data_IF_718867694583
#
_entry.id   IF_718867694583
#
_cell.length_a   1.000
_cell.length_b   1.000
_cell.length_c   1.000
_cell.angle_alpha   90.00
_cell.angle_beta   90.00
_cell.angle_gamma   90.00
#
_symmetry.space_group_name_H-M   'P 1'
#
loop_
_entity.id
_entity.type
_entity.pdbx_description
1 polymer ?
#
# COMPACT_ATOMS: atom_id res chain seq x y z
N UNK A 1 -7.61 31.49 13.69
CA UNK A 1 -6.43 31.01 13.87
C UNK A 1 -4.97 32.12 14.03
N UNK A 2 -4.04 32.25 14.84
CA UNK A 2 -2.88 32.89 14.93
C UNK A 2 -1.61 32.33 13.70
N UNK A 3 -1.16 33.35 12.62
CA UNK A 3 -0.83 32.83 11.73
C UNK A 3 0.57 32.02 12.68
N UNK A 4 1.56 31.32 12.37
CA UNK A 4 2.53 30.48 12.63
C UNK A 4 3.87 31.28 12.35
N UNK A 5 4.74 31.67 13.43
CA UNK A 5 5.70 32.12 12.57
C UNK A 5 6.63 31.33 11.41
N UNK A 6 7.36 32.30 10.52
CA UNK A 6 8.13 32.04 9.38
C UNK A 6 9.20 30.87 9.63
N UNK A 7 9.22 30.13 9.18
CA UNK A 7 11.11 29.59 9.35
C UNK A 7 12.00 30.18 9.85
N UNK A 8 12.55 30.98 9.29
CA UNK A 8 12.94 32.08 9.79
C UNK A 8 13.28 32.84 10.84
N UNK A 9 12.27 33.46 11.24
CA UNK A 9 11.65 33.93 12.24
C UNK A 9 11.87 32.93 13.79
N UNK A 10 11.64 31.26 13.60
CA UNK A 10 11.89 30.61 14.63
C UNK A 10 13.08 30.23 14.30
N UNK A 11 14.45 30.26 13.66
CA UNK A 11 15.62 29.87 13.89
C UNK A 11 16.15 30.45 14.98
N UNK A 12 15.87 32.43 14.68
CA UNK A 12 16.21 33.33 15.90
C UNK A 12 16.00 33.27 17.47
N UNK A 13 15.16 32.38 17.88
CA UNK A 13 14.99 31.57 19.09
C UNK A 13 16.10 30.59 19.60
N UNK A 14 17.11 30.55 18.95
CA UNK A 14 18.35 29.90 19.15
C UNK A 14 18.94 29.82 20.62
N UNK A 15 19.22 31.01 21.10
CA UNK A 15 19.45 31.28 22.64
C UNK A 15 18.22 31.67 23.61
N UNK A 16 17.01 30.99 23.35
CA UNK A 16 15.81 30.75 24.33
C UNK A 16 16.54 30.03 25.60
N UNK A 17 16.07 30.04 26.56
CA UNK A 17 16.33 29.22 28.06
C UNK A 17 15.38 28.23 27.82
N UNK A 18 15.97 26.88 28.00
CA UNK A 18 15.55 25.76 27.86
C UNK A 18 15.92 24.79 29.57
N UNK A 19 14.51 23.92 29.16
CA UNK A 19 15.08 22.82 30.49
C UNK A 19 16.03 21.96 29.74
N UNK A 20 17.03 21.57 31.39
CA UNK A 20 17.85 20.80 31.48
C UNK A 20 18.15 19.45 32.04
N UNK A 21 17.76 18.14 31.74
CA UNK A 21 17.44 17.64 32.71
C UNK A 21 19.20 16.55 33.16
N UNK A 22 19.39 16.01 34.20
CA UNK A 22 20.43 14.63 34.39
C UNK A 22 22.01 15.36 34.09
N UNK A 23 22.16 16.28 35.43
CA UNK A 23 23.57 17.05 35.60
C UNK A 23 23.92 17.37 33.79
N UNK A 24 23.35 18.17 33.46
CA UNK A 24 22.87 18.98 31.95
C UNK A 24 23.03 17.86 31.12
N UNK A 25 23.41 16.66 31.17
CA UNK A 25 23.09 15.52 30.00
C UNK A 25 22.28 15.44 29.16
N UNK A 26 20.69 15.88 29.05
CA UNK A 26 19.51 15.31 28.67
C UNK A 26 19.41 17.22 28.50
N UNK A 27 18.52 17.58 27.32
CA UNK A 27 17.73 19.05 26.92
C UNK A 27 16.55 18.66 26.66
N UNK A 28 15.70 19.03 27.01
CA UNK A 28 14.25 18.62 26.19
C UNK A 28 13.80 19.89 25.01
N UNK A 29 13.29 20.06 23.90
CA UNK A 29 12.99 20.96 22.75
C UNK A 29 11.76 21.10 22.56
N UNK A 30 11.55 22.27 22.13
CA UNK A 30 10.17 22.59 21.68
C UNK A 30 10.07 23.02 20.56
N UNK A 31 10.83 22.79 19.77
CA UNK A 31 11.12 23.20 18.25
C UNK A 31 9.48 22.61 17.27
N UNK A 32 9.20 23.06 15.96
CA UNK A 32 8.25 23.07 15.40
C UNK A 32 8.29 21.72 14.93
N UNK A 33 7.83 20.76 14.86
CA UNK A 33 7.75 19.21 14.69
C UNK A 33 6.43 19.15 13.45
N UNK A 34 6.39 20.18 12.85
CA UNK A 34 5.35 20.17 11.11
C UNK A 34 5.77 18.99 10.21
N UNK A 35 6.92 19.21 10.31
CA UNK A 35 7.90 18.18 9.51
C UNK A 35 7.21 16.48 9.40
N UNK A 36 6.74 16.23 10.73
CA UNK A 36 6.61 14.72 10.89
C UNK A 36 4.95 14.65 10.21
N UNK A 37 4.24 15.58 9.67
CA UNK A 37 2.82 15.43 8.95
C UNK A 37 3.19 14.81 7.45
N UNK A 38 4.32 14.95 6.92
CA UNK A 38 4.56 14.17 5.91
C UNK A 38 4.94 12.81 5.63
N UNK A 39 5.17 12.06 6.99
CA UNK A 39 4.77 10.62 7.43
C UNK A 39 2.99 10.49 7.80
N UNK A 40 2.91 11.04 8.65
CA UNK A 40 1.08 11.16 8.75
C UNK A 40 0.45 11.17 7.50
N UNK A 41 0.38 12.08 6.70
CA UNK A 41 0.30 12.23 5.39
C UNK A 41 -0.05 10.72 4.21
N UNK A 42 1.47 10.19 4.56
CA UNK A 42 2.04 9.00 3.92
C UNK A 42 1.05 7.95 4.23
N UNK A 43 1.20 7.88 5.23
CA UNK A 43 0.06 6.58 6.33
C UNK A 43 -1.42 6.73 5.86
N UNK A 44 -1.85 8.03 5.73
CA UNK A 44 -3.75 8.21 5.41
C UNK A 44 -3.42 7.81 4.46
N UNK A 45 -5.29 7.24 4.01
CA UNK A 45 -5.70 6.54 3.14
C UNK A 45 -7.50 7.02 2.88
N UNK A 46 -7.93 6.33 1.78
CA UNK A 46 -9.00 6.74 1.18
C UNK A 46 -10.28 6.04 1.84
N UNK A 47 -9.99 5.19 1.69
CA UNK A 47 -10.47 3.66 2.20
C UNK A 47 -9.83 2.28 2.21
N UNK A 48 -10.69 1.59 2.89
CA UNK A 48 -10.02 0.06 3.18
C UNK A 48 -11.24 -0.93 2.41
N UNK A 49 -10.78 -1.86 1.60
CA UNK A 49 -11.32 -2.82 1.08
C UNK A 49 -10.49 -3.94 1.43
N UNK A 50 -11.86 -4.99 2.37
CA UNK A 50 -11.45 -6.55 2.39
C UNK A 50 -11.42 -7.28 0.84
N UNK A 51 -10.24 -7.83 0.91
CA UNK A 51 -9.78 -8.96 -0.18
C UNK A 51 -8.99 -9.92 0.40
N UNK A 52 -9.14 -11.04 -0.32
CA UNK A 52 -7.87 -12.53 -0.18
C UNK A 52 -6.57 -12.37 -1.30
N UNK A 53 -6.02 -13.44 -1.16
CA UNK A 53 -5.01 -13.92 -2.42
C UNK A 53 -5.86 -15.40 -2.88
N UNK A 54 -6.31 -15.23 -4.48
CA UNK A 54 -6.73 -16.35 -4.84
C UNK A 54 -5.19 -17.13 -5.13
N UNK A 55 -4.36 -17.18 -4.51
CA UNK A 55 -3.47 -18.40 -4.87
C UNK A 55 -3.20 -19.48 -3.72
N UNK A 56 -2.53 -20.89 -4.61
CA UNK A 56 -2.40 -22.00 -4.23
C UNK A 56 -1.70 -21.93 -2.61
N UNK A 57 -1.81 -21.49 -1.55
CA UNK A 57 -1.12 -21.47 -0.48
C UNK A 57 -1.64 -21.72 0.62
N UNK A 58 -2.94 -22.23 1.15
CA UNK A 58 -3.90 -23.01 2.00
C UNK A 58 -4.13 -21.86 3.13
N UNK A 59 -3.69 -20.58 3.12
CA UNK A 59 -3.44 -19.33 4.07
C UNK A 59 -4.84 -18.82 4.03
N UNK A 60 -5.63 -18.64 2.59
CA UNK A 60 -7.08 -18.06 2.77
C UNK A 60 -7.09 -16.98 3.95
N UNK A 61 -5.85 -16.20 3.95
CA UNK A 61 -5.95 -15.21 4.64
C UNK A 61 -6.58 -14.00 4.32
N UNK A 62 -7.56 -13.18 5.08
CA UNK A 62 -8.01 -11.93 4.86
C UNK A 62 -7.43 -10.84 5.30
N UNK A 63 -7.10 -10.03 3.86
CA UNK A 63 -6.43 -8.89 3.96
C UNK A 63 -7.34 -7.57 4.05
N UNK A 64 -6.85 -6.17 4.36
CA UNK A 64 -7.10 -4.93 4.02
C UNK A 64 -5.92 -4.58 3.41
N UNK A 65 -6.94 -3.81 1.66
CA UNK A 65 -6.61 -3.11 0.81
C UNK A 65 -6.65 -1.64 0.68
N UNK A 66 -5.44 -1.18 1.31
CA UNK A 66 -5.14 0.76 1.47
C UNK A 66 -5.60 0.84 0.00
N UNK A 67 -6.14 2.11 -0.08
CA UNK A 67 -6.20 2.61 -1.80
C UNK A 67 -6.57 4.44 -1.24
N UNK A 68 -5.30 4.90 -1.69
CA UNK A 68 -4.68 6.41 -1.73
C UNK A 68 -4.87 6.97 -2.63
N UNK A 69 -5.34 8.16 -3.16
CA UNK A 69 -5.24 8.79 -3.95
C UNK A 69 -5.80 7.99 -5.36
N UNK A 70 -7.01 7.39 -4.98
CA UNK A 70 -7.27 6.38 -5.85
C UNK A 70 -6.73 5.28 -6.52
N UNK A 71 -5.85 4.69 -6.01
CA UNK A 71 -4.60 3.83 -6.24
C UNK A 71 -4.33 2.82 -4.92
N UNK A 72 -4.30 1.31 -5.26
CA UNK A 72 -4.12 0.76 -4.77
C UNK A 72 -2.65 0.60 -4.11
N UNK A 73 -2.36 1.25 -2.97
CA UNK A 73 -0.87 1.51 -2.78
C UNK A 73 0.01 0.53 -1.28
N UNK A 74 -1.11 -0.26 -0.89
CA UNK A 74 -0.21 -1.34 0.19
C UNK A 74 -1.79 -1.66 0.80
N UNK A 75 -1.44 -3.46 1.51
CA UNK A 75 -2.12 -4.35 2.49
C UNK A 75 -1.78 -4.42 3.74
N UNK A 76 -2.83 -4.81 4.31
CA UNK A 76 -2.11 -5.32 5.69
C UNK A 76 -3.05 -6.07 5.94
N UNK A 77 -2.81 -6.99 7.14
CA UNK A 77 -3.69 -8.36 7.89
C UNK A 77 -5.24 -7.89 8.13
N UNK A 78 -5.97 -8.08 7.87
CA UNK A 78 -7.23 -8.16 8.87
C UNK A 78 -7.24 -8.91 9.64
N UNK A 79 -7.63 -8.40 11.16
CA UNK A 79 -7.31 -8.94 12.51
C UNK A 79 -9.24 -9.41 13.04
N UNK A 80 -9.97 -9.30 12.48
CA UNK A 80 -11.27 -9.40 12.72
C UNK A 80 -11.29 -10.80 12.32
N UNK A 81 -11.20 -12.03 12.07
CA UNK A 81 -11.83 -13.38 12.32
C UNK A 81 -12.57 -13.54 13.76
N UNK A 82 -13.60 -14.25 13.53
CA UNK A 82 -14.46 -14.88 14.59
C UNK A 82 -13.69 -15.54 15.66
N UNK A 83 -13.57 -15.10 17.14
CA UNK A 83 -12.83 -15.77 17.91
C UNK A 83 -13.09 -17.35 17.93
N UNK A 84 -11.92 -18.08 18.30
CA UNK A 84 -11.51 -19.82 18.35
C UNK A 84 -12.20 -20.31 20.08
N UNK A 85 -12.50 -18.90 20.61
CA UNK A 85 -13.13 -19.24 22.63
C UNK A 85 -11.95 -18.98 23.31
N UNK A 86 -12.15 -19.31 24.35
CA UNK A 86 -11.40 -18.37 25.59
C UNK A 86 -9.93 -19.61 25.62
N UNK A 87 -10.24 -20.76 25.63
CA UNK A 87 -8.63 -21.93 25.55
C UNK A 87 -8.01 -22.05 24.73
N UNK A 88 -8.39 -21.28 23.41
CA UNK A 88 -7.51 -21.23 22.37
C UNK A 88 -7.01 -19.34 21.54
N UNK A 89 -5.89 -19.60 21.07
CA UNK A 89 -5.40 -18.67 20.48
C UNK A 89 -6.05 -18.45 19.37
N UNK A 90 -6.58 -17.17 18.80
CA UNK A 90 -6.73 -16.49 17.83
C UNK A 90 -5.98 -16.80 16.66
N UNK A 91 -6.74 -16.46 15.53
CA UNK A 91 -6.08 -16.69 14.39
C UNK A 91 -5.56 -15.49 13.69
N UNK A 92 -5.90 -14.35 14.53
CA UNK A 92 -5.13 -13.00 14.22
C UNK A 92 -4.12 -13.18 13.87
N UNK A 93 -2.89 -12.50 13.39
CA UNK A 93 -3.39 -11.66 12.19
C UNK A 93 -3.39 -12.78 10.58
N UNK A 94 -3.07 -13.89 10.85
CA UNK A 94 -1.89 -14.93 9.91
C UNK A 94 -1.31 -14.12 8.87
N UNK A 95 -1.62 -14.42 7.68
CA UNK A 95 -0.70 -13.61 6.43
C UNK A 95 0.86 -14.17 6.25
N UNK A 96 1.45 -13.42 5.02
CA UNK A 96 2.85 -13.89 5.07
C UNK A 96 3.33 -12.93 3.92
N UNK A 97 4.86 -13.38 3.85
CA UNK A 97 5.39 -11.98 3.51
C UNK A 97 5.23 -11.87 1.78
N UNK A 98 4.87 -13.40 0.93
CA UNK A 98 4.47 -13.35 -0.23
C UNK A 98 3.20 -12.50 -0.41
N UNK A 99 1.86 -12.41 0.59
CA UNK A 99 1.23 -11.74 0.65
C UNK A 99 1.05 -10.66 0.71
N UNK A 100 1.91 -9.86 1.71
CA UNK A 100 2.88 -8.54 1.95
C UNK A 100 3.17 -7.41 0.91
N UNK A 101 3.71 -8.41 -0.48
CA UNK A 101 4.20 -7.87 -1.53
C UNK A 101 2.99 -8.00 -2.62
N UNK A 102 1.95 -8.15 -2.45
CA UNK A 102 0.97 -8.99 -3.59
C UNK A 102 0.43 -7.47 -4.11
N UNK A 103 0.39 -6.25 -3.91
CA UNK A 103 0.16 -5.06 -4.27
C UNK A 103 0.77 -4.33 -5.53
N UNK A 104 2.31 -5.16 -5.41
CA UNK A 104 3.38 -4.93 -5.85
C UNK A 104 2.75 -5.06 -7.77
N UNK A 105 2.65 -6.10 -7.90
CA UNK A 105 1.47 -6.79 -8.86
C UNK A 105 0.33 -6.08 -10.01
N UNK A 106 -0.05 -4.93 -9.26
CA UNK A 106 -1.07 -4.26 -9.77
C UNK A 106 -0.25 -3.19 -11.23
N UNK A 107 0.25 -2.78 -10.25
CA UNK A 107 1.28 -1.47 -11.33
C UNK A 107 2.31 -1.85 -12.00
N UNK A 108 2.90 -3.27 -11.50
CA UNK A 108 4.56 -3.88 -11.88
C UNK A 108 4.86 -3.94 -13.49
N UNK A 109 5.90 -4.22 -14.02
CA UNK A 109 5.91 -3.96 -15.62
C UNK A 109 5.37 -5.44 -16.15
N UNK A 110 5.22 -6.48 -15.02
CA UNK A 110 5.10 -7.62 -15.35
C UNK A 110 2.94 -7.94 -15.65
N UNK A 111 2.95 -6.42 -15.42
CA UNK A 111 1.30 -6.76 -15.92
C UNK A 111 0.85 -6.80 -16.96
N UNK A 112 -0.13 -7.55 -17.25
CA UNK A 112 -1.05 -7.99 -18.16
C UNK A 112 -1.83 -6.93 -18.55
N UNK A 113 -1.89 -6.24 -19.38
CA UNK A 113 -2.60 -5.08 -19.81
C UNK A 113 -3.77 -5.17 -20.65
N UNK A 114 -3.04 -6.41 -22.23
CA UNK A 114 -4.29 -6.52 -22.85
C UNK A 114 -4.43 -8.08 -23.82
N UNK A 115 -4.91 -8.67 -24.01
CA UNK A 115 -5.34 -9.82 -24.47
C UNK A 115 -3.39 -9.71 -25.48
N UNK A 116 -3.49 -10.85 -25.55
CA UNK A 116 -1.77 -11.30 -26.39
C UNK A 116 -2.08 -12.29 -27.41
N UNK A 117 -1.45 -12.19 -28.62
CA UNK A 117 -1.38 -13.33 -28.89
C UNK A 117 0.01 -13.56 -29.91
N UNK A 118 0.74 -14.44 -29.90
CA UNK A 118 1.43 -14.81 -30.62
C UNK A 118 1.48 -14.26 -32.06
N UNK A 119 2.61 -12.93 -32.69
CA UNK A 119 2.53 -12.69 -33.69
C UNK A 119 2.09 -13.40 -35.54
N UNK A 120 3.00 -14.06 -35.46
CA UNK A 120 3.32 -15.57 -36.18
C UNK A 120 1.43 -16.46 -36.45
N UNK A 121 1.15 -16.20 -35.06
CA UNK A 121 -0.50 -16.57 -35.16
C UNK A 121 -1.14 -15.83 -35.75
N UNK A 122 -1.27 -14.96 -34.95
CA UNK A 122 -2.03 -13.48 -35.33
C UNK A 122 -2.10 -13.44 -36.76
N UNK A 123 -0.88 -13.23 -37.60
CA UNK A 123 -0.92 -12.75 -38.59
C UNK A 123 -1.06 -13.92 -40.28
N UNK A 124 -0.99 -15.44 -39.32
CA UNK A 124 -1.90 -16.20 -40.19
C UNK A 124 -3.44 -16.22 -39.98
N UNK A 125 -3.62 -16.11 -38.92
CA UNK A 125 -5.57 -15.65 -38.18
C UNK A 125 -5.84 -14.50 -38.85
N UNK A 126 -5.33 -13.74 -40.01
CA UNK A 126 -6.14 -12.48 -40.32
C UNK A 126 -6.02 -13.15 -42.18
N UNK A 127 -4.80 -13.90 -42.53
CA UNK A 127 -5.16 -14.15 -44.10
C UNK A 127 -6.21 -15.38 -44.07
N UNK A 128 -6.05 -16.17 -43.02
CA UNK A 128 -7.56 -17.41 -43.08
C UNK A 128 -8.96 -16.62 -43.03
N UNK A 129 -9.13 -15.20 -42.10
CA UNK A 129 -10.12 -14.71 -42.13
C UNK A 129 -10.69 -13.82 -43.39
N UNK A 130 -9.50 -13.35 -43.62
CA UNK A 130 -9.66 -13.19 -45.46
C UNK A 130 -10.13 -14.12 -46.38
N UNK A 131 -9.66 -15.45 -46.50
CA UNK A 131 -9.74 -16.45 -47.39
C UNK A 131 -11.22 -17.18 -47.07
N UNK A 132 -11.84 -17.01 -46.16
CA UNK A 132 -12.71 -17.74 -45.28
C UNK A 132 -14.13 -17.06 -45.02
N UNK A 133 -15.38 -17.33 -45.09
CA UNK A 133 -16.54 -16.42 -45.03
C UNK A 133 -16.50 -16.26 -43.30
N UNK A 134 -16.06 -17.79 -42.82
CA UNK A 134 -16.28 -18.06 -41.53
C UNK A 134 -15.54 -18.18 -40.40
N UNK A 135 -15.01 -17.83 -39.35
CA UNK A 135 -13.93 -18.12 -38.55
C UNK A 135 -14.02 -20.07 -38.00
N UNK A 136 -14.82 -20.57 -38.25
CA UNK A 136 -14.55 -21.64 -38.32
C UNK A 136 -13.71 -22.81 -39.34
N UNK A 137 -14.40 -21.85 -40.57
CA UNK A 137 -13.48 -22.49 -41.87
C UNK A 137 -11.99 -21.65 -42.01
N UNK A 138 -11.73 -20.96 -41.68
CA UNK A 138 -10.41 -20.44 -41.43
C UNK A 138 -9.22 -20.90 -40.44
#
# INVERSE_FOLDING_TARGET
>A
MKKKPSALMRCLKYFSPIDRYNDNHTQETYEDREWENVYRKRWQHDKVIRSTHGVNCTGSCSRNIYVKDGIVTWEGQELNYPTTGPDMPNFEPRGCPRGASFSWYIYSPLRVKYPYVRGVFWNMWQEELQNNESPLEA
#
